data_IF_652741049443
#
_entry.id   IF_652741049443
#
_cell.length_a   1.000
_cell.length_b   1.000
_cell.length_c   1.000
_cell.angle_alpha   90.00
_cell.angle_beta   90.00
_cell.angle_gamma   90.00
#
_symmetry.space_group_name_H-M   'P 1'
#
loop_
_entity.id
_entity.type
_entity.pdbx_description
1 polymer ?
#
# COMPACT_ATOMS: atom_id res chain seq x y z
N UNK A 1 15.56 -5.45 -11.21
CA UNK A 1 15.26 -3.95 -11.50
C UNK A 1 13.98 -3.23 -11.31
N UNK A 2 13.23 -2.95 -10.25
CA UNK A 2 12.11 -2.30 -10.26
C UNK A 2 12.57 -1.12 -10.39
N UNK A 3 12.47 -0.12 -11.23
CA UNK A 3 12.90 1.03 -11.03
C UNK A 3 11.28 2.26 -10.22
N UNK A 4 10.41 1.99 -9.74
CA UNK A 4 9.56 2.85 -9.64
C UNK A 4 9.85 3.87 -9.03
N UNK A 5 9.87 5.36 -9.93
CA UNK A 5 9.64 6.26 -9.12
C UNK A 5 8.66 6.62 -8.85
N UNK A 6 8.76 6.38 -7.39
CA UNK A 6 7.60 7.28 -6.12
C UNK A 6 8.01 8.65 -6.47
N UNK A 7 7.08 9.43 -7.04
CA UNK A 7 6.77 10.72 -6.98
C UNK A 7 6.39 11.01 -5.37
N UNK A 8 6.77 11.34 -4.50
CA UNK A 8 6.29 12.06 -3.41
C UNK A 8 4.72 12.54 -3.36
N UNK A 9 3.20 12.17 -2.61
CA UNK A 9 2.35 12.94 -3.22
C UNK A 9 2.54 13.65 -2.16
N UNK A 10 2.66 14.68 -2.81
CA UNK A 10 3.09 16.17 -1.41
C UNK A 10 1.03 16.16 -1.06
N UNK A 11 1.64 15.90 0.64
CA UNK A 11 0.50 16.43 1.28
C UNK A 11 0.67 18.28 1.98
N UNK A 12 -0.10 18.06 2.53
CA UNK A 12 -0.01 19.79 3.07
C UNK A 12 0.83 20.02 4.50
N UNK A 13 2.17 19.91 4.10
CA UNK A 13 2.98 20.15 4.91
C UNK A 13 3.42 21.63 5.41
N UNK A 14 2.86 21.74 6.79
CA UNK A 14 3.44 23.15 7.36
C UNK A 14 4.97 22.46 7.52
N UNK A 15 5.88 23.42 7.06
CA UNK A 15 7.32 23.04 7.04
C UNK A 15 7.92 24.86 7.43
N UNK A 16 8.87 24.42 8.45
CA UNK A 16 9.16 25.81 9.32
C UNK A 16 10.21 25.74 9.68
N UNK A 17 11.04 26.77 9.46
CA UNK A 17 12.63 26.78 9.64
C UNK A 17 13.35 27.97 11.08
N UNK A 18 14.01 27.56 11.73
CA UNK A 18 14.58 28.54 12.93
C UNK A 18 16.18 28.29 12.24
N UNK A 19 16.30 29.40 11.94
CA UNK A 19 17.70 30.01 11.41
C UNK A 19 18.56 30.09 12.82
N UNK A 20 19.67 29.24 12.64
CA UNK A 20 20.52 29.68 13.54
C UNK A 20 21.90 29.99 13.56
N UNK A 21 22.74 30.36 13.82
CA UNK A 21 23.99 31.34 14.00
C UNK A 21 25.03 30.00 13.90
N UNK A 22 24.78 28.76 13.92
CA UNK A 22 25.80 27.68 13.95
C UNK A 22 24.75 26.33 13.88
N UNK A 23 25.52 25.27 13.07
CA UNK A 23 25.23 24.20 13.11
C UNK A 23 25.03 23.38 13.90
N UNK A 24 23.36 23.24 14.73
CA UNK A 24 23.27 22.13 15.26
C UNK A 24 23.46 20.59 15.14
N UNK A 25 24.23 20.06 16.03
CA UNK A 25 24.89 18.55 16.47
C UNK A 25 23.66 17.63 16.83
N UNK A 26 22.78 18.30 17.76
CA UNK A 26 22.44 16.97 18.53
C UNK A 26 20.96 18.06 19.01
N UNK A 27 19.93 17.20 19.29
CA UNK A 27 18.89 17.40 19.64
C UNK A 27 18.03 16.34 21.30
N UNK A 28 17.61 17.16 22.19
CA UNK A 28 16.99 16.58 23.19
C UNK A 28 15.58 17.51 23.58
N UNK A 29 15.15 16.47 24.86
CA UNK A 29 13.86 17.62 25.36
C UNK A 29 14.47 17.11 26.74
N UNK A 30 14.10 18.15 27.63
CA UNK A 30 14.29 18.39 29.19
C UNK A 30 13.63 19.07 29.52
N UNK A 31 12.72 18.56 30.37
CA UNK A 31 11.44 18.89 31.43
C UNK A 31 10.86 20.33 30.98
N UNK A 32 10.04 19.61 29.23
CA UNK A 32 9.17 20.22 28.52
C UNK A 32 10.19 21.69 27.69
N UNK A 33 11.45 21.62 27.61
CA UNK A 33 12.53 22.39 26.87
C UNK A 33 12.94 22.14 25.52
N UNK A 34 13.50 22.40 24.43
CA UNK A 34 14.29 21.49 23.62
C UNK A 34 15.84 22.13 23.84
N UNK A 35 16.39 21.77 24.17
CA UNK A 35 18.30 21.41 24.06
C UNK A 35 18.37 21.50 22.33
N UNK A 36 19.22 21.79 21.99
CA UNK A 36 19.91 22.28 21.30
C UNK A 36 21.43 21.82 21.27
N UNK A 37 22.00 21.11 20.95
CA UNK A 37 23.65 21.08 21.27
C UNK A 37 24.10 21.50 19.69
N UNK A 38 25.36 22.51 19.63
CA UNK A 38 26.35 22.49 19.09
C UNK A 38 27.44 22.03 19.22
N UNK A 39 28.48 22.47 18.52
CA UNK A 39 30.09 21.15 18.73
C UNK A 39 30.46 21.96 20.16
N UNK A 40 30.10 23.18 20.87
CA UNK A 40 30.19 23.49 21.91
C UNK A 40 29.93 24.34 22.89
N UNK A 41 28.46 24.19 22.73
CA UNK A 41 27.24 24.65 23.70
C UNK A 41 26.24 23.93 23.56
N UNK A 42 25.50 23.10 24.31
CA UNK A 42 23.96 22.67 24.79
C UNK A 42 23.48 24.53 24.82
N UNK A 43 22.60 24.92 24.06
CA UNK A 43 21.20 25.97 24.55
C UNK A 43 19.67 25.42 24.91
N UNK A 44 19.20 26.00 25.93
CA UNK A 44 17.87 25.91 26.10
C UNK A 44 17.03 26.51 24.96
N UNK A 45 15.86 25.89 24.50
CA UNK A 45 15.12 26.62 23.30
C UNK A 45 13.66 26.57 23.65
N UNK A 46 13.28 28.34 24.63
CA UNK A 46 12.29 28.57 24.88
C UNK A 46 11.67 30.23 23.93
N UNK A 47 10.46 29.98 23.69
CA UNK A 47 9.80 30.67 23.02
C UNK A 47 10.56 31.89 21.81
N UNK A 48 11.51 30.99 21.05
CA UNK A 48 11.91 31.28 20.11
C UNK A 48 13.52 32.10 20.12
N UNK A 49 13.77 31.96 22.10
CA UNK A 49 15.46 32.16 21.77
C UNK A 49 16.05 31.20 22.34
N UNK A 50 16.91 30.91 21.82
CA UNK A 50 18.29 30.60 22.36
C UNK A 50 19.26 31.26 23.43
N UNK A 51 19.07 30.37 24.69
CA UNK A 51 20.29 30.96 26.38
C UNK A 51 21.06 29.92 26.35
N UNK A 52 22.43 30.55 26.74
CA UNK A 52 23.38 29.05 26.78
C UNK A 52 22.74 27.99 27.97
N UNK A 53 23.18 27.34 28.13
CA UNK A 53 22.70 25.99 29.50
C UNK A 53 24.16 25.61 30.00
N UNK A 54 25.21 24.91 28.99
CA UNK A 54 26.16 23.97 29.47
C UNK A 54 27.51 23.99 28.49
N UNK A 55 28.11 24.39 28.87
CA UNK A 55 29.68 24.82 28.17
C UNK A 55 30.26 23.37 27.88
N UNK A 56 30.90 22.88 26.95
CA UNK A 56 31.12 21.60 26.78
C UNK A 56 31.69 21.84 24.64
N UNK A 57 33.16 21.33 25.31
CA UNK A 57 33.76 21.32 24.03
C UNK A 57 33.48 20.41 23.07
N UNK A 58 33.57 20.20 22.11
CA UNK A 58 33.51 18.72 21.01
C UNK A 58 32.48 17.81 21.30
N UNK A 59 30.99 18.35 21.47
CA UNK A 59 29.71 17.46 21.34
C UNK A 59 29.60 16.68 19.88
N UNK A 60 28.97 15.63 20.24
CA UNK A 60 28.63 15.13 18.99
C UNK A 60 26.82 14.45 19.50
N UNK A 61 26.67 14.02 20.37
CA UNK A 61 25.04 13.92 20.78
C UNK A 61 24.77 14.02 22.41
N UNK A 62 23.60 14.37 22.29
CA UNK A 62 23.37 14.66 23.82
C UNK A 62 21.64 13.78 23.76
N UNK A 63 21.80 13.36 25.33
CA UNK A 63 20.16 12.93 25.48
C UNK A 63 19.68 13.33 26.84
N UNK A 64 18.80 13.60 27.18
CA UNK A 64 18.36 13.90 28.44
C UNK A 64 17.09 13.28 29.58
N UNK A 65 17.06 13.01 30.55
CA UNK A 65 15.91 12.41 31.06
C UNK A 65 15.58 14.12 31.78
N UNK A 66 14.82 14.01 32.97
CA UNK A 66 14.03 14.29 33.38
C UNK A 66 14.83 15.69 34.42
N UNK A 67 15.75 14.86 34.51
CA UNK A 67 16.78 15.21 36.11
C UNK A 67 18.15 16.12 35.41
N UNK A 68 18.63 15.64 34.04
CA UNK A 68 19.51 16.18 34.04
C UNK A 68 20.42 15.65 32.34
N UNK A 69 21.24 15.99 31.90
CA UNK A 69 21.42 16.01 30.31
C UNK A 69 23.26 15.19 30.44
N UNK A 70 22.92 13.81 29.59
CA UNK A 70 24.38 12.88 29.31
C UNK A 70 24.84 14.00 28.16
N UNK A 71 26.01 14.01 28.05
CA UNK A 71 26.67 14.72 26.78
C UNK A 71 27.77 13.98 26.58
N UNK A 72 28.19 13.40 24.87
CA UNK A 72 29.05 12.51 24.44
C UNK A 72 29.77 13.78 24.29
N UNK A 73 31.27 13.93 23.87
CA UNK A 73 32.26 14.48 23.10
C UNK A 73 33.18 13.13 23.00
N UNK A 74 34.38 13.92 21.67
CA UNK A 74 35.46 13.17 21.48
C UNK A 74 36.79 13.25 22.87
N UNK A 75 36.08 13.24 23.82
CA UNK A 75 36.76 12.68 25.34
C UNK A 75 35.71 11.51 26.24
N UNK A 76 34.70 11.31 25.58
CA UNK A 76 33.79 10.44 26.83
C UNK A 76 32.68 11.17 26.87
N UNK A 77 31.78 10.55 27.70
CA UNK A 77 30.39 10.18 28.13
C UNK A 77 30.21 11.33 29.62
N UNK A 78 29.90 12.40 29.76
CA UNK A 78 29.12 12.94 30.94
C UNK A 78 27.98 13.06 31.24
N UNK A 79 27.46 12.78 32.40
CA UNK A 79 26.06 13.39 33.16
C UNK A 79 26.37 14.99 33.61
N UNK A 80 25.44 15.37 33.46
CA UNK A 80 25.30 17.13 33.63
C UNK A 80 23.92 16.99 34.75
N UNK A 81 24.17 17.49 35.73
CA UNK A 81 22.86 17.46 36.70
C UNK A 81 23.10 18.70 38.05
N UNK A 82 22.45 19.48 38.32
CA UNK A 82 22.38 20.64 39.09
C UNK A 82 23.71 21.21 39.09
N UNK A 83 24.08 21.98 38.01
CA UNK A 83 25.32 22.51 37.60
C UNK A 83 26.89 21.87 37.98
N UNK A 84 27.01 19.99 37.64
CA UNK A 84 27.64 19.60 38.33
C UNK A 84 28.12 18.77 36.73
N UNK A 85 29.04 18.83 35.86
CA UNK A 85 29.42 17.87 35.44
C UNK A 85 30.02 16.91 35.75
N UNK A 86 29.53 15.15 35.67
CA UNK A 86 30.55 14.38 36.42
C UNK A 86 30.66 13.34 34.82
N UNK A 87 32.18 12.78 34.80
CA UNK A 87 32.68 11.95 33.96
C UNK A 87 31.78 10.68 34.46
N UNK A 88 31.63 9.33 32.94
CA UNK A 88 30.93 8.20 33.47
C UNK A 88 31.88 7.72 33.00
N UNK A 89 33.11 7.72 32.53
CA UNK A 89 34.50 7.15 32.02
C UNK A 89 34.28 6.22 30.68
N UNK A 90 32.97 6.10 30.13
CA UNK A 90 32.71 5.56 28.85
C UNK A 90 32.81 6.46 27.60
N UNK A 91 33.33 5.60 26.36
CA UNK A 91 33.17 6.33 24.80
C UNK A 91 31.97 5.83 24.73
N UNK A 92 31.25 6.73 24.41
CA UNK A 92 29.80 6.26 23.37
C UNK A 92 29.80 6.83 22.27
N UNK A 93 29.64 5.11 21.63
CA UNK A 93 29.17 6.17 19.41
C UNK A 93 27.76 6.53 19.69
N UNK A 94 26.35 6.03 20.59
CA UNK A 94 25.56 6.84 20.81
C UNK A 94 24.83 6.44 22.08
N UNK A 95 23.60 7.48 21.79
CA UNK A 95 23.16 7.55 22.94
C UNK A 95 22.06 7.51 22.79
N UNK A 96 20.65 6.66 23.96
CA UNK A 96 19.48 6.38 24.22
C UNK A 96 18.41 5.98 24.95
N UNK A 97 17.75 7.41 25.07
CA UNK A 97 17.23 7.42 26.36
C UNK A 97 15.83 6.75 26.62
N UNK A 98 16.11 5.56 27.72
CA UNK A 98 14.71 4.79 27.92
C UNK A 98 13.09 5.98 29.34
N UNK A 99 12.69 6.16 28.11
CA UNK A 99 11.99 7.15 28.55
C UNK A 99 10.86 6.16 30.09
N UNK A 100 10.65 4.69 29.68
CA UNK A 100 9.81 3.87 30.60
C UNK A 100 10.86 3.74 31.98
N UNK A 101 11.88 3.27 32.14
CA UNK A 101 13.21 3.37 33.21
C UNK A 101 13.53 4.30 33.39
N UNK A 102 13.90 5.51 32.83
CA UNK A 102 14.61 6.56 32.80
C UNK A 102 16.04 6.77 33.33
N UNK A 103 16.88 5.44 32.25
CA UNK A 103 18.07 4.77 32.42
C UNK A 103 18.23 5.70 30.87
N UNK A 104 19.54 5.98 30.63
CA UNK A 104 20.60 5.89 29.64
C UNK A 104 21.07 4.58 29.02
N UNK A 105 20.93 3.90 27.90
CA UNK A 105 21.84 3.56 27.34
C UNK A 105 22.85 3.50 26.01
N UNK A 106 24.15 3.87 26.46
CA UNK A 106 25.09 4.02 25.57
C UNK A 106 26.08 3.16 25.44
N UNK A 107 25.93 3.02 23.66
CA UNK A 107 26.49 1.74 22.42
C UNK A 107 28.08 2.39 22.48
N UNK A 108 28.81 1.06 22.76
CA UNK A 108 30.15 1.41 22.33
C UNK A 108 30.69 0.55 21.68
N UNK A 109 31.07 -0.17 20.35
CA UNK A 109 30.91 -1.04 19.84
C UNK A 109 30.13 -2.23 19.99
N UNK A 110 30.64 -3.30 20.91
CA UNK A 110 29.66 -4.40 21.14
C UNK A 110 28.87 -4.12 22.63
N UNK A 111 29.31 -3.54 23.35
CA UNK A 111 28.98 -3.28 24.82
C UNK A 111 27.81 -2.07 24.60
N UNK A 112 26.97 -2.07 25.75
CA UNK A 112 25.66 -1.32 25.66
C UNK A 112 26.02 -0.76 27.92
N UNK A 113 26.14 0.45 27.85
CA UNK A 113 26.47 0.13 28.89
C UNK A 113 24.68 1.65 29.35
N UNK A 114 24.18 0.54 30.69
CA UNK A 114 23.04 1.21 30.81
C UNK A 114 23.05 2.48 32.44
N UNK A 115 23.15 3.70 32.63
CA UNK A 115 23.37 4.30 33.61
C UNK A 115 21.93 5.09 33.90
N UNK A 116 21.88 5.17 35.25
CA UNK A 116 20.92 5.83 36.20
C UNK A 116 21.38 7.35 36.99
N UNK A 117 20.99 8.16 35.79
CA UNK A 117 21.75 9.38 36.28
C UNK A 117 23.30 9.58 36.04
N UNK A 118 24.36 9.29 36.95
CA UNK A 118 25.68 9.35 36.82
C UNK A 118 26.22 7.85 37.35
N UNK A 119 25.17 6.73 37.83
CA UNK A 119 25.28 5.35 38.21
C UNK A 119 25.32 4.60 37.28
N UNK A 120 26.44 4.15 36.55
CA UNK A 120 26.20 2.40 35.97
C UNK A 120 25.36 1.73 35.99
N UNK A 121 24.00 1.20 36.25
CA UNK A 121 23.18 0.20 37.09
C UNK A 121 23.44 -1.25 36.04
N UNK A 122 23.60 -0.84 34.68
CA UNK A 122 24.08 -2.65 34.30
C UNK A 122 25.07 -2.09 33.17
N UNK A 123 25.63 -3.23 32.07
CA UNK A 123 26.31 -3.82 30.91
C UNK A 123 26.18 -4.86 30.68
N UNK A 124 26.16 -4.88 29.33
CA UNK A 124 26.26 -6.36 28.54
C UNK A 124 26.83 -6.15 27.24
N UNK A 125 27.28 -7.03 26.31
CA UNK A 125 27.73 -7.12 24.83
C UNK A 125 26.95 -8.13 24.23
N UNK A 126 26.62 -7.55 23.33
CA UNK A 126 25.73 -7.89 22.22
C UNK A 126 26.78 -8.40 20.51
N UNK A 127 26.90 -9.29 20.47
CA UNK A 127 27.84 -9.67 19.44
C UNK A 127 27.49 -9.56 18.15
N UNK A 128 28.53 -8.68 17.07
CA UNK A 128 27.77 -7.69 15.98
C UNK A 128 26.82 -6.79 15.92
N UNK A 129 26.24 -6.21 17.29
CA UNK A 129 25.82 -5.18 17.48
C UNK A 129 26.35 -4.16 16.45
N UNK A 130 25.17 -3.20 15.70
CA UNK A 130 25.47 -1.94 15.31
C UNK A 130 25.19 -0.42 16.32
N UNK A 131 24.82 -0.93 17.09
CA UNK A 131 25.19 -0.53 17.85
C UNK A 131 23.25 0.47 18.37
N UNK A 132 22.47 0.24 17.82
CA UNK A 132 21.32 1.11 17.96
C UNK A 132 20.45 0.11 18.64
N UNK A 133 19.56 1.46 19.96
CA UNK A 133 18.46 0.67 20.91
C UNK A 133 16.78 0.92 20.45
N UNK A 134 16.27 0.60 21.09
CA UNK A 134 14.55 0.95 20.82
C UNK A 134 14.03 0.31 22.22
N UNK A 135 13.17 0.83 22.89
CA UNK A 135 12.31 0.40 23.92
C UNK A 135 10.73 0.81 23.78
N UNK A 136 10.28 -0.16 24.62
CA UNK A 136 8.71 0.06 25.02
C UNK A 136 8.63 -0.17 26.28
N UNK A 137 7.11 -0.21 26.42
CA UNK A 137 7.21 -0.59 28.02
C UNK A 137 7.42 -1.35 28.84
N UNK A 138 7.87 -2.47 28.25
CA UNK A 138 8.20 -4.03 28.54
C UNK A 138 9.83 -4.61 28.37
N UNK A 139 10.37 -3.92 27.16
CA UNK A 139 11.76 -4.05 27.11
C UNK A 139 12.76 -3.43 26.02
N UNK A 140 13.84 -3.54 25.84
CA UNK A 140 14.65 -2.88 25.30
C UNK A 140 14.93 -3.82 24.17
N UNK A 141 15.13 -3.19 22.75
CA UNK A 141 15.54 -4.08 21.52
C UNK A 141 16.91 -3.75 21.25
N UNK A 142 18.10 -4.41 21.15
CA UNK A 142 19.17 -3.81 20.68
C UNK A 142 19.54 -4.20 19.07
N UNK A 143 19.96 -4.00 18.43
CA UNK A 143 20.42 -4.44 16.82
C UNK A 143 21.70 -5.17 16.81
N UNK A 144 22.06 -6.04 15.84
CA UNK A 144 22.85 -7.02 15.74
C UNK A 144 22.96 -7.50 14.24
N UNK A 145 24.04 -7.78 13.54
CA UNK A 145 24.06 -8.91 12.12
C UNK A 145 23.42 -9.89 12.57
N UNK A 146 23.22 -10.46 13.88
CA UNK A 146 22.53 -11.40 14.12
C UNK A 146 20.63 -11.20 14.16
N UNK A 147 20.34 -10.54 13.65
CA UNK A 147 18.95 -9.97 13.70
C UNK A 147 18.78 -8.83 15.28
N UNK A 148 17.59 -9.14 16.27
CA UNK A 148 17.53 -8.41 17.19
C UNK A 148 17.63 -9.20 19.14
N UNK A 149 18.08 -8.58 19.59
CA UNK A 149 18.56 -8.47 20.72
C UNK A 149 17.52 -8.30 21.80
N UNK A 150 16.71 -9.17 22.47
CA UNK A 150 15.50 -8.49 23.60
C UNK A 150 16.20 -8.35 24.68
N UNK A 151 15.79 -7.16 26.05
CA UNK A 151 15.95 -7.37 27.43
C UNK A 151 14.85 -6.74 27.90
N UNK A 152 14.05 -7.71 28.07
CA UNK A 152 12.82 -7.68 29.14
C UNK A 152 13.61 -6.82 30.62
N UNK A 153 12.52 -5.63 31.19
CA UNK A 153 12.97 -5.63 32.30
C UNK A 153 12.30 -6.06 32.98
N UNK A 154 11.83 -7.37 33.18
CA UNK A 154 11.50 -8.34 34.20
C UNK A 154 12.82 -8.99 34.34
N UNK A 155 14.08 -8.69 33.57
CA UNK A 155 15.81 -9.77 33.73
C UNK A 155 15.48 -10.70 32.80
N UNK A 156 14.18 -11.29 31.94
CA UNK A 156 14.18 -11.88 31.00
C UNK A 156 15.04 -11.88 29.62
N UNK A 157 15.57 -12.55 28.97
CA UNK A 157 16.65 -12.45 27.54
C UNK A 157 15.95 -13.15 26.43
N UNK A 158 15.76 -12.49 25.44
CA UNK A 158 15.28 -13.35 23.98
C UNK A 158 16.20 -12.76 23.20
N UNK A 159 16.84 -13.82 21.77
CA UNK A 159 17.11 -13.47 20.59
C UNK A 159 16.63 -14.24 19.53
N UNK A 160 16.31 -13.09 18.84
CA UNK A 160 15.91 -13.27 17.32
C UNK A 160 16.67 -13.23 16.26
N UNK A 161 16.93 -14.38 15.61
CA UNK A 161 17.89 -14.72 13.98
C UNK A 161 17.09 -14.93 13.43
N UNK A 162 17.06 -14.90 12.14
CA UNK A 162 18.36 -14.14 11.07
C UNK A 162 18.00 -13.59 9.66
N UNK A 163 18.27 -12.00 9.44
CA UNK A 163 18.02 -11.08 8.60
C UNK A 163 19.67 -10.59 8.07
N UNK A 164 19.77 -10.86 6.62
CA UNK A 164 20.83 -10.30 6.43
C UNK A 164 21.05 -9.28 5.98
N UNK A 165 20.81 -8.21 6.02
CA UNK A 165 21.16 -6.96 5.59
C UNK A 165 20.48 -5.92 6.31
N UNK A 166 20.63 -5.69 7.54
CA UNK A 166 21.61 -4.56 8.54
C UNK A 166 20.24 -3.60 8.46
N UNK A 167 20.28 -3.58 10.01
CA UNK A 167 19.08 -2.44 10.83
C UNK A 167 19.96 -0.80 10.69
N UNK A 168 19.28 -0.18 10.81
CA UNK A 168 19.93 1.81 10.92
C UNK A 168 18.63 2.29 11.47
N UNK A 169 18.59 2.62 12.64
CA UNK A 169 17.70 3.01 13.58
C UNK A 169 16.53 2.25 13.77
N UNK A 170 16.04 2.50 15.53
CA UNK A 170 15.05 1.16 15.16
C UNK A 170 13.52 2.28 15.94
N UNK A 171 12.19 2.01 16.06
CA UNK A 171 11.49 2.41 16.28
C UNK A 171 9.99 1.70 16.71
N UNK A 172 9.00 2.35 17.30
CA UNK A 172 7.77 1.81 17.57
C UNK A 172 6.81 2.78 16.91
N UNK A 173 5.76 1.80 16.60
CA UNK A 173 4.48 2.41 16.43
C UNK A 173 2.91 1.65 16.78
N UNK A 174 2.69 1.59 17.67
CA UNK A 174 1.55 1.27 18.46
C UNK A 174 2.27 -0.71 18.30
N UNK A 175 1.67 -1.00 18.40
CA UNK A 175 2.29 -2.34 18.64
C UNK A 175 2.83 -3.39 16.94
N UNK A 176 3.55 -2.02 16.12
CA UNK A 176 4.52 -2.43 14.79
C UNK A 176 5.85 -2.10 15.30
N UNK A 177 6.70 -2.72 14.96
CA UNK A 177 8.11 -2.16 14.85
C UNK A 177 8.72 -1.88 13.79
N UNK A 178 9.45 -0.80 14.03
CA UNK A 178 9.98 -0.16 12.50
C UNK A 178 11.84 -0.08 12.78
N UNK A 179 12.01 -0.80 11.60
CA UNK A 179 13.35 -0.50 11.40
C UNK A 179 13.98 -0.50 10.19
N UNK A 180 14.93 0.61 10.13
CA UNK A 180 15.96 0.99 9.06
C UNK A 180 16.47 -0.24 7.86
N UNK A 181 16.61 0.42 7.14
CA UNK A 181 17.39 -0.48 5.94
C UNK A 181 18.50 -0.12 5.22
N UNK A 182 19.52 -0.68 5.02
CA UNK A 182 20.70 0.23 3.98
C UNK A 182 21.26 -0.54 2.66
N UNK A 183 20.39 -2.28 2.64
CA UNK A 183 20.12 -2.74 1.38
C UNK A 183 19.07 -3.72 1.22
N UNK A 184 17.79 -3.57 0.61
CA UNK A 184 17.45 -1.72 0.05
C UNK A 184 17.71 -0.93 0.58
N UNK A 185 17.72 0.41 0.63
CA UNK A 185 17.66 1.43 1.47
C UNK A 185 16.09 1.92 1.48
N UNK A 186 15.84 1.55 2.83
CA UNK A 186 14.30 1.82 3.13
C UNK A 186 13.93 1.74 4.35
N UNK A 187 12.58 1.39 5.07
CA UNK A 187 11.87 0.98 6.05
C UNK A 187 11.65 -0.26 6.03
N UNK A 188 11.50 -1.10 7.14
CA UNK A 188 11.27 -2.42 7.07
C UNK A 188 9.72 -2.20 8.39
N UNK A 189 8.52 -2.68 7.85
CA UNK A 189 7.28 -2.37 9.48
C UNK A 189 7.02 -3.97 9.25
N UNK A 190 7.42 -4.93 10.20
CA UNK A 190 6.79 -5.07 11.12
C UNK A 190 5.46 -4.81 11.58
N UNK A 191 4.50 -5.39 11.01
CA UNK A 191 2.66 -4.87 11.11
C UNK A 191 2.63 -5.49 12.40
N UNK A 192 3.05 -6.71 12.90
CA UNK A 192 3.35 -7.27 14.84
C UNK A 192 4.15 -7.30 15.37
N UNK A 193 4.83 -6.64 16.31
CA UNK A 193 5.58 -6.94 17.44
C UNK A 193 5.86 -8.49 17.65
N UNK A 194 4.87 -9.52 17.23
CA UNK A 194 5.41 -10.68 17.91
C UNK A 194 5.89 -11.64 16.86
N UNK A 195 6.10 -10.65 15.68
CA UNK A 195 6.88 -11.49 14.42
C UNK A 195 8.41 -11.45 15.02
N UNK A 196 9.07 -10.72 16.08
CA UNK A 196 10.26 -10.33 16.58
C UNK A 196 10.60 -11.75 17.46
N UNK A 197 9.06 -11.90 18.45
CA UNK A 197 9.17 -13.07 19.48
C UNK A 197 9.38 -14.83 18.76
N UNK A 198 9.07 -14.84 17.60
CA UNK A 198 8.90 -16.14 16.79
C UNK A 198 10.74 -16.55 16.25
N UNK A 199 10.96 -17.42 17.17
CA UNK A 199 12.32 -17.87 16.89
C UNK A 199 13.30 -18.11 15.88
N UNK A 200 12.21 -17.81 14.82
CA UNK A 200 13.33 -18.01 13.42
C UNK A 200 12.48 -17.54 12.34
N UNK A 201 13.18 -16.51 12.06
CA UNK A 201 12.63 -15.86 10.87
C UNK A 201 13.80 -16.25 9.36
N UNK A 202 13.55 -16.85 8.64
CA UNK A 202 14.83 -17.46 8.10
C UNK A 202 15.12 -16.41 6.94
N UNK A 203 16.15 -15.87 6.29
CA UNK A 203 16.68 -15.30 5.25
C UNK A 203 15.37 -14.66 4.39
N UNK A 204 14.79 -13.77 4.29
CA UNK A 204 13.83 -13.57 3.69
C UNK A 204 13.91 -12.82 2.52
N UNK A 205 13.33 -13.00 1.55
CA UNK A 205 13.58 -12.55 -0.11
C UNK A 205 12.63 -11.62 0.17
N UNK A 206 12.99 -10.49 -0.59
CA UNK A 206 11.38 -9.28 -0.51
C UNK A 206 10.36 -10.02 -0.72
N UNK A 207 10.21 -11.23 -1.96
CA UNK A 207 8.78 -11.45 -2.43
C UNK A 207 8.37 -12.39 -0.96
N UNK A 208 9.25 -13.25 0.08
CA UNK A 208 8.17 -13.00 0.98
C UNK A 208 7.60 -12.49 2.51
N UNK A 209 7.85 -11.28 2.13
CA UNK A 209 7.92 -10.47 3.11
C UNK A 209 6.38 -10.50 4.15
N UNK A 210 5.77 -10.66 2.96
CA UNK A 210 3.84 -10.78 3.33
C UNK A 210 3.61 -11.86 3.87
N UNK A 211 4.63 -13.33 3.70
CA UNK A 211 4.33 -14.17 4.83
C UNK A 211 4.48 -14.15 6.10
N UNK A 212 5.38 -13.24 6.10
CA UNK A 212 5.75 -13.23 7.76
C UNK A 212 4.84 -11.90 8.12
N UNK A 213 4.10 -10.93 7.30
CA UNK A 213 3.22 -9.89 7.67
C UNK A 213 4.19 -8.30 8.15
N UNK A 214 5.44 -8.50 7.35
CA UNK A 214 6.02 -7.35 6.93
C UNK A 214 5.62 -6.68 5.25
N UNK A 215 6.06 -5.42 5.76
CA UNK A 215 6.33 -4.72 4.57
C UNK A 215 7.86 -3.97 4.25
N UNK A 216 8.11 -3.76 3.33
CA UNK A 216 8.88 -2.54 3.15
C UNK A 216 8.82 -1.36 2.39
N UNK A 217 9.62 -0.03 2.80
CA UNK A 217 9.09 1.18 1.76
C UNK A 217 10.63 1.44 1.47
N UNK A 218 10.92 1.29 0.27
CA UNK A 218 12.02 1.84 -0.01
C UNK A 218 11.89 3.41 -0.21
N UNK A 219 13.47 3.95 0.42
CA UNK A 219 13.71 5.48 0.37
C UNK A 219 14.83 5.57 -0.26
N UNK A 220 15.57 6.81 -0.65
CA UNK A 220 16.73 7.46 -0.89
C UNK A 220 17.52 7.95 0.56
N UNK A 221 16.96 7.78 1.66
CA UNK A 221 17.21 8.42 2.51
C UNK A 221 17.65 7.16 3.71
N UNK A 222 19.01 6.81 3.51
CA UNK A 222 19.50 6.02 4.87
C UNK A 222 19.03 6.32 6.22
N UNK A 223 18.19 5.21 6.54
CA UNK A 223 17.64 5.67 7.84
C UNK A 223 18.79 5.66 9.16
N UNK A 224 18.94 6.64 9.75
CA UNK A 224 20.29 7.04 10.73
C UNK A 224 19.22 7.46 12.11
N UNK A 225 18.38 8.18 11.86
CA UNK A 225 17.49 8.96 12.91
C UNK A 225 16.09 8.18 12.06
N UNK A 226 15.31 8.04 13.66
CA UNK A 226 13.67 7.87 13.15
C UNK A 226 13.20 7.57 14.43
N UNK A 227 12.20 8.63 14.06
CA UNK A 227 10.85 8.79 15.16
C UNK A 227 9.20 8.48 14.15
N UNK A 228 8.72 8.12 15.20
CA UNK A 228 7.34 7.90 14.83
C UNK A 228 6.29 9.26 15.50
N UNK A 229 5.50 10.39 14.69
CA UNK A 229 4.63 10.90 14.78
C UNK A 229 3.17 10.98 14.34
N UNK A 230 2.07 11.26 14.59
CA UNK A 230 0.71 11.37 14.39
C UNK A 230 0.50 10.44 12.99
N UNK A 231 1.06 8.70 13.16
CA UNK A 231 0.86 7.73 12.66
C UNK A 231 2.30 7.56 11.16
N UNK A 232 2.80 8.68 10.94
CA UNK A 232 3.77 8.92 10.19
C UNK A 232 5.02 8.10 10.67
N UNK A 233 5.95 7.81 10.02
CA UNK A 233 7.75 7.48 10.17
C UNK A 233 8.20 8.93 9.84
N UNK A 234 9.15 9.12 10.41
CA UNK A 234 10.23 10.17 9.90
C UNK A 234 11.60 9.76 9.98
N UNK A 235 12.18 9.87 8.99
CA UNK A 235 13.70 9.09 8.65
C UNK A 235 14.16 10.13 8.35
N UNK A 236 15.81 10.16 8.93
CA UNK A 236 16.46 10.99 8.54
C UNK A 236 17.94 10.73 8.13
N UNK A 237 19.01 11.07 7.64
CA UNK A 237 20.37 10.91 7.40
C UNK A 237 21.56 12.19 6.98
N UNK A 238 22.14 11.86 6.53
CA UNK A 238 23.05 12.98 5.85
C UNK A 238 22.48 12.89 4.71
N UNK A 239 22.02 11.82 3.98
CA UNK A 239 21.55 12.13 2.43
C UNK A 239 19.91 12.56 2.69
N UNK A 240 19.34 12.92 3.78
CA UNK A 240 18.17 13.88 3.36
C UNK A 240 17.13 13.49 4.73
N UNK A 241 16.03 13.64 4.19
CA UNK A 241 14.92 13.77 5.30
C UNK A 241 13.76 13.22 4.60
N UNK A 242 13.01 11.92 4.86
CA UNK A 242 11.56 11.70 4.49
C UNK A 242 10.85 11.24 5.19
N UNK A 243 9.48 11.33 5.25
CA UNK A 243 8.40 11.05 6.42
C UNK A 243 7.69 9.91 5.36
N UNK A 244 7.24 8.86 6.25
CA UNK A 244 6.75 7.47 5.26
C UNK A 244 5.43 7.50 5.71
N UNK A 245 4.39 7.10 5.25
CA UNK A 245 3.06 6.93 6.34
C UNK A 245 2.51 5.61 6.35
N UNK A 246 1.89 5.49 7.74
CA UNK A 246 2.49 4.18 8.22
C UNK A 246 1.00 3.12 7.85
N UNK A 247 0.26 3.42 7.48
CA UNK A 247 -1.20 2.97 6.65
C UNK A 247 -1.04 2.39 5.28
N UNK A 248 -0.01 3.45 4.60
CA UNK A 248 -0.62 2.98 2.93
C UNK A 248 1.26 2.64 2.38
N UNK A 249 2.19 2.53 3.42
CA UNK A 249 3.95 2.58 3.21
C UNK A 249 3.95 3.56 2.72
N UNK A 250 3.95 4.35 1.68
CA UNK A 250 4.39 5.61 1.14
C UNK A 250 5.02 6.48 1.37
N UNK A 251 5.85 7.53 0.66
CA UNK A 251 6.76 8.23 1.46
C UNK A 251 5.74 9.35 0.85
N UNK A 252 5.61 10.43 2.03
CA UNK A 252 4.76 11.65 1.86
C UNK A 252 5.07 12.72 1.59
N UNK A 253 6.64 12.50 1.90
CA UNK A 253 7.46 14.21 2.43
C UNK A 253 8.80 13.42 2.28
N UNK A 254 9.11 14.39 1.44
CA UNK A 254 11.36 14.41 1.25
C UNK A 254 11.96 15.71 0.68
N UNK A 255 13.13 15.70 1.51
CA UNK A 255 13.67 16.67 1.45
C UNK A 255 15.36 16.12 1.54
N UNK A 256 16.39 17.05 0.74
CA UNK A 256 17.57 16.42 0.76
C UNK A 256 18.71 16.92 1.34
N UNK A 257 17.66 17.44 2.37
CA UNK A 257 18.96 18.66 3.91
C UNK A 257 19.15 17.30 4.70
N UNK A 258 20.37 17.31 4.83
CA UNK A 258 21.25 16.29 5.88
C UNK A 258 20.25 16.94 7.52
N UNK A 259 20.41 15.60 7.71
CA UNK A 259 19.49 15.79 8.97
C UNK A 259 20.46 14.87 10.25
N UNK A 260 21.13 15.69 11.10
CA UNK A 260 22.22 15.26 12.42
C UNK A 260 21.48 14.63 13.60
N UNK A 261 20.10 15.41 13.79
CA UNK A 261 19.32 14.46 14.97
C UNK A 261 17.98 14.93 14.57
N UNK A 262 16.74 14.29 15.72
CA UNK A 262 15.64 14.33 15.25
C UNK A 262 14.76 14.43 16.71
N UNK A 263 13.75 14.89 16.96
CA UNK A 263 13.06 14.96 18.16
C UNK A 263 11.82 15.10 17.98
N UNK A 264 10.89 14.84 18.47
CA UNK A 264 9.49 15.19 18.66
C UNK A 264 9.42 16.69 19.92
N UNK A 265 8.71 17.61 19.64
CA UNK A 265 9.06 18.30 20.68
C UNK A 265 7.61 19.48 20.22
N UNK A 266 6.76 19.93 21.42
CA UNK A 266 5.26 20.56 21.19
C UNK A 266 4.36 19.49 19.97
N UNK A 267 4.35 18.40 19.65
CA UNK A 267 3.52 18.18 18.64
C UNK A 267 4.20 18.39 17.11
N UNK A 268 5.32 18.52 17.37
CA UNK A 268 6.06 18.57 15.88
C UNK A 268 7.29 17.52 15.71
N UNK A 269 8.04 17.44 14.78
CA UNK A 269 9.62 16.91 14.56
C UNK A 269 10.16 17.76 14.33
N UNK A 270 11.32 18.24 14.75
CA UNK A 270 12.52 18.91 15.06
C UNK A 270 13.72 18.43 14.37
N UNK A 271 14.32 18.85 13.22
CA UNK A 271 15.51 17.99 12.96
C UNK A 271 16.52 18.81 12.76
N UNK A 272 17.80 18.90 13.38
CA UNK A 272 18.93 19.54 13.15
C UNK A 272 19.34 19.34 11.79
N UNK A 273 19.71 20.32 11.33
CA UNK A 273 19.71 20.57 9.53
C UNK A 273 21.35 21.56 9.36
N UNK A 274 21.67 21.85 8.63
CA UNK A 274 22.74 22.97 8.16
C UNK A 274 21.90 24.19 8.26
N UNK A 275 22.61 25.19 9.44
CA UNK A 275 22.26 26.25 9.27
C UNK A 275 21.32 26.79 10.29
N UNK A 276 20.40 25.49 10.93
CA UNK A 276 19.36 25.58 11.69
C UNK A 276 18.10 24.39 11.94
N UNK A 277 17.42 24.28 12.42
CA UNK A 277 16.53 23.73 12.81
C UNK A 277 15.13 23.83 11.89
N UNK A 278 14.69 22.40 11.54
CA UNK A 278 13.58 22.26 10.38
C UNK A 278 12.49 21.57 11.20
N UNK A 279 11.57 22.19 11.60
CA UNK A 279 10.16 21.87 12.15
C UNK A 279 9.15 21.06 10.96
N UNK A 280 9.01 19.84 11.30
CA UNK A 280 8.33 19.40 10.30
C UNK A 280 6.68 19.58 11.39
N UNK A 281 5.87 19.86 10.36
CA UNK A 281 4.17 19.27 10.88
C UNK A 281 3.76 18.44 10.00
N UNK A 282 4.05 17.38 9.17
CA UNK A 282 3.60 16.60 7.73
C UNK A 282 2.37 16.03 8.82
N UNK A 283 1.59 16.11 8.09
CA UNK A 283 -0.03 15.39 8.65
C UNK A 283 -0.32 14.29 7.81
N UNK A 284 -0.70 13.33 8.03
CA UNK A 284 -1.29 12.06 6.94
C UNK A 284 -2.59 12.68 6.56
N UNK A 285 -2.58 11.96 4.99
CA UNK A 285 -4.16 12.18 4.20
C UNK A 285 -4.90 11.37 5.30
N UNK A 286 -6.25 12.71 4.97
CA UNK A 286 -7.44 12.00 5.69
C UNK A 286 -7.73 10.65 4.74
N UNK A 287 -7.87 9.64 6.03
CA UNK A 287 -8.80 8.68 5.23
C UNK A 287 -10.17 8.76 5.32
N UNK A 288 -10.58 8.22 3.96
CA UNK A 288 -12.33 8.22 3.75
C UNK A 288 -12.37 6.81 3.16
N UNK A 289 -13.77 6.22 3.25
CA UNK A 289 -14.48 5.33 3.60
C UNK A 289 -15.08 4.57 1.61
N UNK A 290 -14.88 4.08 1.51
CA UNK A 290 -14.88 3.69 -0.28
C UNK A 290 -15.70 2.37 -0.14
N UNK A 291 -17.05 2.70 -0.39
CA UNK A 291 -18.15 1.73 -0.32
C UNK A 291 -18.67 1.03 -1.55
N UNK A 292 -18.10 0.26 -2.15
CA UNK A 292 -18.77 -0.61 -3.07
C UNK A 292 -19.78 -1.79 -2.70
N UNK A 293 -20.94 -1.41 -3.13
CA UNK A 293 -22.39 -2.23 -3.57
C UNK A 293 -22.16 -2.89 -4.90
N UNK A 294 -22.56 -4.39 -5.05
CA UNK A 294 -22.50 -5.09 -6.07
C UNK A 294 -24.33 -5.04 -6.06
N UNK A 295 -24.26 -4.82 -7.77
CA UNK A 295 -25.95 -5.59 -8.04
C UNK A 295 -26.20 -6.23 -9.56
N UNK A 296 -26.65 -7.27 -9.05
CA UNK A 296 -26.78 -8.41 -10.03
C UNK A 296 -25.32 -9.10 -10.28
N UNK A 297 -25.23 -10.07 -10.78
CA UNK A 297 -24.23 -10.82 -10.99
C UNK A 297 -24.05 -11.99 -9.67
N UNK A 298 -22.60 -12.75 -10.03
CA UNK A 298 -22.15 -13.85 -9.18
C UNK A 298 -22.19 -13.37 -7.45
N UNK A 299 -22.09 -14.45 -6.60
CA UNK A 299 -22.13 -14.32 -5.25
C UNK A 299 -21.16 -13.08 -4.55
N UNK A 300 -19.95 -13.59 -5.80
CA UNK A 300 -18.83 -13.29 -5.05
C UNK A 300 -17.86 -12.71 -6.58
N UNK A 301 -17.24 -11.17 -6.62
CA UNK A 301 -16.84 -10.68 -7.45
C UNK A 301 -15.32 -10.24 -6.83
N UNK A 302 -14.20 -10.34 -8.01
CA UNK A 302 -12.43 -9.94 -6.96
C UNK A 302 -12.58 -8.96 -8.17
N UNK A 303 -12.18 -7.75 -7.41
CA UNK A 303 -11.52 -6.84 -8.53
C UNK A 303 -10.45 -5.87 -7.89
N UNK A 304 -9.48 -4.97 -8.51
CA UNK A 304 -8.27 -4.92 -7.50
C UNK A 304 -8.62 -3.34 -7.57
N UNK A 305 -7.48 -2.62 -6.50
CA UNK A 305 -7.37 -1.32 -6.48
C UNK A 305 -6.13 -0.56 -6.48
N UNK A 306 -5.58 0.23 -7.51
CA UNK A 306 -4.21 0.11 -7.91
C UNK A 306 -3.30 -1.11 -8.33
N UNK A 307 -4.03 -2.23 -8.75
CA UNK A 307 -3.72 -3.39 -8.91
C UNK A 307 -3.43 -4.70 -7.56
N UNK A 308 -3.86 -3.71 -6.32
CA UNK A 308 -3.96 -5.45 -5.45
C UNK A 308 -5.85 -5.42 -5.38
N UNK A 309 -5.20 -6.76 -5.19
CA UNK A 309 -6.35 -7.66 -5.53
C UNK A 309 -7.64 -7.81 -4.42
N UNK A 310 -8.83 -7.47 -4.60
CA UNK A 310 -9.42 -7.75 -3.49
C UNK A 310 -10.89 -8.67 -3.99
N UNK A 311 -11.72 -8.92 -2.66
CA UNK A 311 -12.78 -9.85 -3.08
C UNK A 311 -14.17 -8.73 -2.51
N UNK A 312 -15.42 -8.96 -3.01
CA UNK A 312 -16.81 -8.23 -2.79
C UNK A 312 -17.83 -9.12 -2.93
N UNK A 313 -18.68 -9.83 -1.93
CA UNK A 313 -19.81 -10.19 -2.01
C UNK A 313 -21.14 -9.53 -2.51
N UNK A 314 -21.53 -8.69 -1.66
CA UNK A 314 -22.24 -7.75 -1.65
C UNK A 314 -22.11 -6.49 -1.37
N UNK A 315 -21.83 -6.01 -0.49
CA UNK A 315 -20.62 -4.64 -0.38
C UNK A 315 -19.50 -5.03 0.38
N UNK A 316 -18.31 -3.87 0.06
CA UNK A 316 -17.09 -4.29 0.53
C UNK A 316 -16.64 -2.57 0.93
N UNK A 317 -16.25 -2.12 1.67
CA UNK A 317 -16.05 -1.01 2.00
C UNK A 317 -14.31 -0.93 2.13
N UNK A 318 -13.49 -0.12 1.89
CA UNK A 318 -12.06 0.18 1.86
C UNK A 318 -11.67 1.66 2.33
N UNK A 319 -11.18 1.63 3.48
CA UNK A 319 -10.07 3.07 3.82
C UNK A 319 -9.10 2.99 2.75
N UNK A 320 -9.49 4.43 1.78
CA UNK A 320 -8.17 4.89 1.26
C UNK A 320 -7.86 6.53 1.26
N UNK A 321 -6.61 6.70 1.71
CA UNK A 321 -6.09 7.77 1.83
C UNK A 321 -6.93 9.13 0.80
N UNK A 322 -7.27 10.73 1.15
CA UNK A 322 -7.28 11.76 0.47
C UNK A 322 -6.46 10.71 -1.45
N UNK A 323 -7.01 10.67 -2.55
CA UNK A 323 -5.90 10.47 -3.54
C UNK A 323 -7.03 10.46 -4.58
N UNK A 324 -6.42 9.54 -5.79
CA UNK A 324 -6.95 9.22 -7.13
C UNK A 324 -6.35 8.13 -6.74
N UNK A 325 -7.66 6.56 -6.78
CA UNK A 325 -7.64 5.20 -7.29
C UNK A 325 -8.08 4.51 -8.48
N UNK A 326 -7.43 3.61 -8.64
CA UNK A 326 -8.29 3.04 -10.33
C UNK A 326 -8.56 1.43 -9.54
N UNK A 327 -10.27 1.39 -9.44
CA UNK A 327 -10.53 0.33 -9.25
C UNK A 327 -10.86 -0.17 -10.69
N UNK A 328 -10.40 -1.63 -11.34
CA UNK A 328 -10.50 -2.48 -11.67
C UNK A 328 -11.90 -3.98 -11.68
N UNK A 329 -12.45 -3.86 -12.04
CA UNK A 329 -13.78 -5.03 -11.88
C UNK A 329 -13.14 -6.19 -12.67
N UNK A 330 -12.88 -7.44 -12.28
CA UNK A 330 -12.77 -8.69 -13.41
C UNK A 330 -14.36 -9.09 -13.78
N UNK A 331 -14.66 -9.44 -15.09
CA UNK A 331 -15.48 -10.68 -15.56
C UNK A 331 -14.96 -11.63 -15.09
N UNK A 332 -16.44 -12.54 -15.13
CA UNK A 332 -16.23 -13.84 -15.00
C UNK A 332 -16.79 -14.76 -16.69
N UNK A 333 -17.26 -15.85 -16.91
CA UNK A 333 -17.63 -16.59 -17.69
C UNK A 333 -19.17 -15.67 -18.21
N UNK A 334 -19.92 -15.90 -17.13
CA UNK A 334 -21.37 -15.65 -17.10
C UNK A 334 -22.05 -14.40 -17.03
N UNK A 335 -21.01 -13.53 -16.69
CA UNK A 335 -20.93 -12.11 -15.64
C UNK A 335 -20.21 -10.99 -16.39
N UNK A 336 -20.46 -10.03 -16.93
CA UNK A 336 -19.79 -8.81 -17.02
C UNK A 336 -19.60 -7.61 -16.01
N UNK A 337 -19.03 -6.90 -15.73
CA UNK A 337 -19.67 -5.69 -14.77
C UNK A 337 -19.24 -4.38 -16.25
N UNK A 338 -20.49 -3.81 -15.58
CA UNK A 338 -21.09 -2.63 -16.64
C UNK A 338 -19.66 -1.54 -16.96
N UNK A 339 -18.62 -1.04 -15.84
CA UNK A 339 -18.02 -0.40 -15.78
C UNK A 339 -16.39 -1.43 -15.71
N UNK A 340 -15.97 -1.97 -16.19
CA UNK A 340 -14.95 -2.88 -15.70
C UNK A 340 -13.92 -1.46 -14.99
N UNK A 341 -13.85 -0.61 -15.43
CA UNK A 341 -12.62 0.12 -14.98
C UNK A 341 -13.15 1.69 -14.32
N UNK A 342 -13.14 2.17 -12.94
CA UNK A 342 -13.01 3.16 -12.63
C UNK A 342 -12.26 3.93 -11.92
N UNK A 343 -12.01 5.29 -11.95
CA UNK A 343 -11.02 6.09 -11.33
C UNK A 343 -11.85 6.79 -11.09
N UNK A 344 -11.28 6.58 -9.32
CA UNK A 344 -12.04 7.33 -8.06
C UNK A 344 -11.05 8.35 -7.50
N UNK A 345 -12.00 9.67 -7.47
CA UNK A 345 -10.83 10.49 -6.89
C UNK A 345 -11.84 10.70 -5.09
N UNK A 346 -11.08 10.04 -4.20
CA UNK A 346 -11.31 9.87 -2.92
C UNK A 346 -10.71 11.40 -2.27
N UNK A 347 -11.95 12.13 -1.87
CA UNK A 347 -11.87 13.07 -1.04
C UNK A 347 -12.72 13.07 0.09
N UNK A 348 -13.69 12.13 0.03
CA UNK A 348 -15.04 12.22 1.08
C UNK A 348 -15.44 10.48 1.07
N UNK A 349 -16.00 10.19 1.73
CA UNK A 349 -16.55 9.20 1.97
C UNK A 349 -17.50 9.00 0.90
N UNK A 350 -17.39 7.67 -0.15
CA UNK A 350 -18.16 7.50 -0.66
C UNK A 350 -18.53 6.48 -1.47
N UNK A 351 -19.66 6.09 -2.07
CA UNK A 351 -19.99 4.52 -2.21
C UNK A 351 -20.90 4.60 -3.55
N UNK A 352 -20.10 3.59 -4.01
CA UNK A 352 -20.26 3.64 -5.90
C UNK A 352 -21.16 1.92 -5.58
N UNK A 353 -21.92 1.98 -6.90
CA UNK A 353 -22.34 1.19 -7.23
C UNK A 353 -22.15 0.18 -8.35
N UNK A 354 -21.42 -0.75 -8.31
CA UNK A 354 -20.89 -1.64 -9.36
C UNK A 354 -22.08 -2.84 -10.21
N UNK A 355 -22.56 -2.46 -11.43
CA UNK A 355 -23.53 -3.42 -12.27
C UNK A 355 -22.72 -4.31 -12.42
N UNK A 356 -23.35 -5.88 -12.18
CA UNK A 356 -22.78 -7.08 -12.87
C UNK A 356 -23.82 -7.27 -13.79
N UNK A 357 -24.11 -7.85 -15.11
CA UNK A 357 -25.04 -8.09 -16.25
C UNK A 357 -24.39 -9.17 -17.35
N UNK A 358 -25.79 -10.43 -16.76
CA UNK A 358 -25.20 -11.47 -17.56
C UNK A 358 -24.63 -11.39 -18.86
N UNK A 359 -23.74 -12.61 -19.52
CA UNK A 359 -23.52 -12.40 -20.86
C UNK A 359 -24.91 -13.08 -21.24
N UNK A 360 -25.73 -12.13 -22.83
CA UNK A 360 -26.71 -12.67 -23.38
C UNK A 360 -26.55 -13.74 -24.30
N UNK A 361 -27.55 -15.29 -23.64
CA UNK A 361 -27.65 -16.09 -24.35
C UNK A 361 -28.74 -16.50 -24.85
N UNK A 362 -28.95 -16.84 -26.20
CA UNK A 362 -30.17 -17.26 -26.74
C UNK A 362 -31.01 -18.27 -26.52
N UNK A 363 -32.28 -17.86 -26.00
CA UNK A 363 -33.18 -19.35 -25.92
C UNK A 363 -34.14 -19.40 -26.91
N UNK A 364 -33.63 -20.40 -27.45
CA UNK A 364 -34.61 -21.07 -28.63
C UNK A 364 -35.85 -21.74 -28.92
N UNK A 365 -37.27 -21.50 -28.97
CA UNK A 365 -38.25 -22.14 -29.13
C UNK A 365 -39.17 -22.79 -30.34
N UNK A 366 -39.17 -23.84 -30.62
CA UNK A 366 -39.20 -24.36 -31.70
C UNK A 366 -40.61 -24.74 -31.71
N UNK A 367 -41.53 -23.85 -32.14
CA UNK A 367 -42.88 -24.18 -32.65
C UNK A 367 -42.82 -24.80 -33.92
N UNK A 368 -43.72 -25.47 -34.30
CA UNK A 368 -44.16 -26.12 -35.08
C UNK A 368 -44.53 -24.94 -36.42
N UNK A 369 -44.25 -25.07 -37.53
CA UNK A 369 -44.38 -24.15 -39.06
C UNK A 369 -46.03 -23.96 -39.05
N UNK A 370 -46.40 -22.29 -38.62
CA UNK A 370 -47.96 -22.25 -38.65
C UNK A 370 -48.68 -21.76 -37.54
N UNK A 371 -47.61 -22.66 -36.54
CA UNK A 371 -48.23 -22.29 -35.16
C UNK A 371 -47.76 -20.90 -34.05
N UNK A 372 -49.08 -20.65 -34.08
CA UNK A 372 -48.63 -19.29 -33.45
C UNK A 372 -48.91 -19.55 -32.16
N UNK A 373 -48.11 -18.90 -31.27
CA UNK A 373 -48.40 -18.75 -29.68
C UNK A 373 -47.74 -17.71 -28.75
N UNK A 374 -48.14 -17.41 -27.20
CA UNK A 374 -47.33 -16.88 -26.72
C UNK A 374 -46.36 -17.55 -25.80
N UNK A 375 -45.28 -16.85 -25.53
CA UNK A 375 -44.04 -16.84 -24.92
C UNK A 375 -44.02 -16.54 -23.89
N UNK A 376 -44.35 -16.60 -22.51
CA UNK A 376 -43.73 -15.92 -21.22
C UNK A 376 -42.77 -16.63 -20.18
N UNK A 377 -41.76 -15.72 -20.28
CA UNK A 377 -40.11 -15.76 -19.73
C UNK A 377 -40.29 -14.94 -18.53
N UNK A 378 -40.76 -15.47 -17.39
CA UNK A 378 -40.40 -14.88 -15.91
C UNK A 378 -41.81 -13.88 -15.79
N UNK A 379 -43.26 -14.47 -16.87
CA UNK A 379 -44.23 -13.82 -16.45
C UNK A 379 -44.61 -12.23 -17.55
N UNK A 380 -42.86 -11.89 -18.26
CA UNK A 380 -43.06 -11.34 -19.82
C UNK A 380 -43.58 -11.81 -21.32
N UNK A 381 -44.41 -11.44 -21.49
CA UNK A 381 -44.96 -11.98 -22.73
C UNK A 381 -44.29 -11.40 -24.25
N UNK A 382 -43.91 -12.55 -25.21
CA UNK A 382 -43.32 -12.75 -26.43
C UNK A 382 -44.11 -13.05 -27.53
N UNK A 383 -44.61 -12.22 -28.13
CA UNK A 383 -45.39 -13.45 -29.10
C UNK A 383 -44.58 -13.67 -30.24
N UNK A 384 -44.72 -15.34 -30.58
CA UNK A 384 -44.09 -16.53 -31.58
C UNK A 384 -44.89 -16.76 -32.59
N UNK A 385 -44.31 -16.59 -34.05
CA UNK A 385 -44.91 -17.33 -34.98
C UNK A 385 -44.04 -18.08 -35.91
N UNK A 386 -44.11 -19.45 -35.40
CA UNK A 386 -43.19 -20.89 -35.86
C UNK A 386 -41.60 -20.80 -34.47
N UNK A 387 -40.66 -20.73 -34.96
CA UNK A 387 -39.79 -21.04 -34.53
C UNK A 387 -39.32 -20.23 -34.34
N UNK A 388 -39.06 -19.22 -32.57
CA UNK A 388 -38.64 -17.95 -32.35
C UNK A 388 -37.37 -17.76 -31.43
N UNK A 389 -36.59 -17.00 -31.50
CA UNK A 389 -35.52 -16.38 -30.43
C UNK A 389 -36.00 -15.09 -29.79
N UNK A 390 -35.61 -15.34 -28.53
CA UNK A 390 -35.54 -15.06 -27.66
C UNK A 390 -33.70 -14.48 -26.85
N UNK A 391 -33.33 -13.37 -27.01
CA UNK A 391 -32.14 -12.87 -25.99
C UNK A 391 -32.29 -12.69 -24.93
N UNK A 392 -31.76 -13.52 -23.93
CA UNK A 392 -31.67 -12.66 -22.39
C UNK A 392 -30.62 -13.22 -21.77
N UNK A 393 -30.35 -12.74 -20.96
CA UNK A 393 -28.95 -12.65 -20.12
C UNK A 393 -28.87 -14.25 -19.26
N UNK A 394 -27.40 -14.85 -19.45
CA UNK A 394 -27.04 -15.87 -18.37
C UNK A 394 -28.16 -15.96 -17.28
N UNK A 395 -28.58 -17.37 -16.87
CA UNK A 395 -29.81 -17.17 -15.97
C UNK A 395 -30.74 -18.38 -15.69
N UNK A 396 -31.43 -18.37 -14.70
CA UNK A 396 -32.28 -19.25 -14.66
C UNK A 396 -33.97 -18.82 -15.05
N UNK A 397 -34.36 -19.19 -15.63
CA UNK A 397 -36.07 -18.44 -16.47
C UNK A 397 -36.92 -19.62 -15.54
N UNK A 398 -38.26 -19.19 -15.42
CA UNK A 398 -39.30 -19.95 -15.80
C UNK A 398 -39.80 -19.22 -16.82
N UNK A 399 -40.37 -20.51 -17.83
CA UNK A 399 -40.89 -20.44 -19.29
C UNK A 399 -42.47 -21.12 -19.09
N UNK A 400 -43.20 -20.34 -20.07
CA UNK A 400 -44.55 -20.79 -20.10
C UNK A 400 -45.12 -20.12 -21.88
N UNK A 401 -44.96 -21.56 -22.56
CA UNK A 401 -45.79 -21.66 -23.65
C UNK A 401 -47.65 -21.73 -24.13
N UNK A 402 -47.60 -21.16 -24.58
CA UNK A 402 -49.39 -21.55 -24.70
C UNK A 402 -49.30 -21.23 -26.11
N UNK A 403 -49.39 -22.78 -26.69
CA UNK A 403 -50.03 -22.70 -28.09
C UNK A 403 -50.50 -23.78 -28.56
N UNK A 404 -51.21 -23.39 -29.82
CA UNK A 404 -52.74 -24.78 -30.18
C UNK A 404 -53.25 -24.79 -29.14
N UNK A 405 -53.96 -24.24 -28.16
CA UNK A 405 -54.70 -24.25 -27.00
C UNK A 405 -54.40 -24.74 -25.47
N UNK A 406 -52.92 -25.50 -25.97
CA UNK A 406 -52.38 -26.19 -24.78
C UNK A 406 -51.04 -25.06 -24.16
N UNK A 407 -50.90 -25.40 -22.58
CA UNK A 407 -49.91 -24.69 -22.13
C UNK A 407 -48.62 -25.47 -21.30
N UNK A 408 -47.52 -25.25 -22.02
CA UNK A 408 -46.50 -25.95 -21.54
C UNK A 408 -45.54 -25.21 -20.40
N UNK A 409 -45.01 -25.48 -19.48
CA UNK A 409 -44.55 -24.98 -18.21
C UNK A 409 -42.95 -25.58 -18.06
N UNK A 410 -41.89 -24.75 -18.34
CA UNK A 410 -40.42 -25.43 -18.17
C UNK A 410 -39.26 -24.95 -17.27
N UNK A 411 -38.68 -24.72 -16.33
CA UNK A 411 -37.57 -24.20 -15.94
C UNK A 411 -36.28 -24.71 -16.79
N UNK A 412 -35.78 -23.40 -17.35
CA UNK A 412 -34.77 -22.92 -17.95
C UNK A 412 -33.63 -22.64 -17.32
N UNK A 413 -32.49 -23.31 -17.49
CA UNK A 413 -31.38 -23.08 -16.87
C UNK A 413 -30.67 -22.65 -18.44
N UNK A 414 -30.67 -21.30 -18.64
CA UNK A 414 -29.52 -20.73 -20.06
C UNK A 414 -28.36 -20.26 -19.47
N UNK A 415 -27.57 -21.44 -19.53
CA UNK A 415 -26.22 -21.79 -19.95
C UNK A 415 -25.25 -21.44 -20.76
N UNK A 416 -25.99 -21.28 -22.14
CA UNK A 416 -25.59 -21.87 -23.74
C UNK A 416 -26.99 -22.02 -24.45
N UNK A 417 -26.55 -21.97 -25.74
CA UNK A 417 -28.03 -21.94 -26.30
C UNK A 417 -28.42 -23.18 -26.17
N UNK A 418 -29.79 -22.98 -26.00
CA UNK A 418 -30.75 -23.53 -25.19
C UNK A 418 -32.07 -23.95 -26.62
N UNK A 419 -32.34 -24.72 -26.92
CA UNK A 419 -33.45 -25.08 -27.62
C UNK A 419 -34.81 -25.95 -27.17
N UNK A 420 -35.82 -25.85 -26.49
CA UNK A 420 -37.09 -26.14 -26.28
C UNK A 420 -38.20 -26.10 -27.16
N UNK A 421 -38.29 -27.86 -27.32
CA UNK A 421 -39.62 -27.78 -28.50
C UNK A 421 -40.69 -28.60 -27.35
N UNK A 422 -41.83 -27.80 -27.99
CA UNK A 422 -43.20 -27.83 -26.86
C UNK A 422 -43.74 -29.10 -27.72
N UNK A 423 -44.61 -29.91 -27.29
CA UNK A 423 -44.61 -31.46 -27.93
C UNK A 423 -46.54 -30.89 -28.00
N UNK A 424 -46.86 -29.65 -29.16
CA UNK A 424 -47.88 -29.57 -29.58
C UNK A 424 -49.08 -30.39 -30.44
N UNK A 425 -49.64 -30.40 -30.08
CA UNK A 425 -51.02 -31.80 -30.96
C UNK A 425 -51.66 -30.76 -31.30
N UNK A 426 -51.46 -30.83 -33.23
CA UNK A 426 -52.08 -30.06 -34.16
C UNK A 426 -53.77 -30.72 -34.41
N UNK A 427 -54.71 -30.47 -34.00
CA UNK A 427 -56.26 -30.76 -33.56
C UNK A 427 -56.51 -29.93 -35.01
N UNK A 428 -56.73 -30.77 -36.47
CA UNK A 428 -57.15 -29.79 -37.72
C UNK A 428 -57.05 -28.80 -38.44
N UNK A 429 -55.72 -29.28 -39.47
CA UNK A 429 -55.93 -28.43 -40.52
C UNK A 429 -56.65 -28.33 -41.51
N UNK A 430 -57.50 -27.50 -40.94
CA UNK A 430 -58.97 -26.82 -42.16
C UNK A 430 -58.14 -26.35 -43.44
N UNK A 431 -57.59 -27.41 -44.56
CA UNK A 431 -57.52 -26.98 -45.83
C UNK A 431 -58.48 -25.86 -46.39
N UNK A 432 -58.75 -24.48 -46.15
CA UNK A 432 -59.69 -23.50 -47.28
C UNK A 432 -58.60 -23.58 -48.40
N UNK A 433 -58.92 -24.16 -49.03
CA UNK A 433 -59.18 -23.75 -51.03
C UNK A 433 -59.91 -22.61 -51.55
N UNK A 434 -58.91 -21.21 -52.10
CA UNK A 434 -59.62 -20.63 -52.99
C UNK A 434 -58.77 -20.12 -53.53
N UNK A 435 -58.65 -20.70 -54.79
CA UNK A 435 -57.83 -20.49 -55.97
C UNK A 435 -58.90 -18.77 -56.10
N UNK A 436 -58.26 -17.93 -57.20
CA UNK A 436 -57.56 -17.81 -58.40
C UNK A 436 -57.11 -16.44 -58.41
N UNK A 437 -56.13 -16.12 -59.23
CA UNK A 437 -55.95 -16.30 -60.82
C UNK A 437 -54.21 -15.77 -61.20
N UNK A 438 -53.54 -16.45 -61.85
CA UNK A 438 -52.78 -16.49 -63.02
C UNK A 438 -51.76 -15.01 -63.04
N UNK A 439 -50.45 -15.14 -63.45
CA UNK A 439 -49.81 -14.57 -63.72
C UNK A 439 -47.94 -14.63 -63.91
N UNK A 440 -48.07 -15.46 -65.10
CA UNK A 440 -46.75 -16.31 -65.60
C UNK A 440 -45.45 -15.48 -65.69
N UNK A 441 -44.00 -16.29 -66.35
CA UNK A 441 -42.80 -16.11 -65.33
C UNK A 441 -42.03 -14.97 -66.39
N UNK A 442 -40.65 -15.06 -65.91
CA UNK A 442 -39.22 -14.78 -66.29
C UNK A 442 -37.70 -15.57 -65.81
N UNK A 443 -37.90 -16.08 -66.20
CA UNK A 443 -36.12 -16.55 -66.12
C UNK A 443 -34.59 -16.07 -66.87
N UNK A 444 -33.43 -16.64 -65.80
CA UNK A 444 -32.48 -16.31 -66.43
C UNK A 444 -31.32 -15.33 -66.49
N UNK A 445 -30.42 -15.37 -65.84
CA UNK A 445 -29.64 -16.92 -65.38
C UNK A 445 -28.14 -16.16 -64.31
N UNK A 446 -27.54 -16.70 -63.85
CA UNK A 446 -26.85 -17.21 -63.09
C UNK A 446 -25.02 -15.98 -63.36
N UNK A 447 -24.60 -15.91 -62.17
CA UNK A 447 -22.90 -15.62 -62.34
C UNK A 447 -22.40 -15.70 -60.41
N UNK A 448 -22.02 -16.30 -59.82
CA UNK A 448 -20.94 -16.83 -58.85
C UNK A 448 -19.55 -15.80 -58.96
N UNK A 449 -19.55 -15.14 -57.11
CA UNK A 449 -18.01 -14.62 -57.04
C UNK A 449 -18.49 -14.76 -56.00
N UNK A 450 -16.75 -15.97 -55.74
CA UNK A 450 -16.61 -16.01 -54.19
C UNK A 450 -14.82 -15.15 -53.81
N UNK A 451 -15.13 -14.51 -52.79
CA UNK A 451 -13.78 -14.13 -52.75
C UNK A 451 -12.84 -13.17 -53.06
N UNK A 452 -12.25 -11.48 -52.45
CA UNK A 452 -11.05 -11.78 -51.73
C UNK A 452 -11.04 -10.25 -51.03
N UNK A 453 -10.98 -10.16 -49.63
CA UNK A 453 -10.16 -9.09 -49.37
C UNK A 453 -9.39 -9.33 -48.02
N UNK A 454 -8.59 -9.89 -47.68
CA UNK A 454 -7.87 -10.57 -46.28
C UNK A 454 -6.37 -10.22 -46.95
N UNK A 455 -6.42 -10.09 -47.97
CA UNK A 455 -5.08 -10.08 -48.37
C UNK A 455 -4.51 -8.25 -48.31
N UNK A 456 -4.53 -7.47 -48.53
CA UNK A 456 -4.28 -5.95 -48.61
C UNK A 456 -4.53 -5.72 -47.31
N UNK A 457 -4.79 -5.80 -46.23
CA UNK A 457 -4.66 -5.39 -44.72
C UNK A 457 -3.72 -5.73 -44.31
N UNK A 458 -3.36 -7.47 -44.07
CA UNK A 458 -1.70 -7.91 -43.86
C UNK A 458 -0.91 -7.25 -44.54
N UNK A 459 -0.51 -6.98 -45.71
CA UNK A 459 0.69 -6.72 -46.17
C UNK A 459 0.40 -5.47 -45.48
N UNK A 460 -0.27 -4.26 -45.10
CA UNK A 460 0.26 -2.99 -44.80
C UNK A 460 0.65 -2.85 -42.54
N UNK A 461 0.31 -4.17 -42.30
CA UNK A 461 0.34 -4.21 -40.93
C UNK A 461 1.76 -4.56 -40.84
N UNK A 462 2.11 -5.66 -41.85
CA UNK A 462 3.57 -5.79 -41.57
C UNK A 462 4.53 -4.40 -42.36
N UNK A 463 4.25 -3.95 -43.12
CA UNK A 463 4.83 -2.88 -43.35
C UNK A 463 5.24 -1.59 -41.89
N UNK A 464 3.98 -1.60 -41.90
CA UNK A 464 4.24 -0.61 -40.50
C UNK A 464 4.99 -0.90 -39.19
N UNK A 465 5.00 -2.47 -39.08
CA UNK A 465 5.73 -3.09 -37.98
C UNK A 465 7.33 -2.59 -38.14
N UNK A 466 7.58 -3.39 -39.28
CA UNK A 466 9.10 -3.24 -40.26
C UNK A 466 9.48 -1.57 -39.98
N UNK A 467 9.16 -0.63 -39.98
CA UNK A 467 9.44 0.60 -40.16
C UNK A 467 9.42 0.94 -38.67
N UNK A 468 8.88 0.56 -37.56
CA UNK A 468 8.83 0.54 -36.88
C UNK A 468 9.99 0.54 -35.46
N UNK A 469 10.42 -1.08 -36.05
CA UNK A 469 11.30 -1.71 -35.83
C UNK A 469 12.56 -0.68 -36.18
N UNK A 470 12.63 -0.44 -37.27
CA UNK A 470 13.78 0.50 -38.33
C UNK A 470 14.28 1.33 -37.51
N UNK A 471 13.09 2.33 -36.86
CA UNK A 471 13.10 3.58 -36.18
C UNK A 471 13.76 3.24 -34.62
N UNK A 472 13.25 2.05 -34.20
CA UNK A 472 13.39 1.84 -32.96
C UNK A 472 15.28 0.85 -32.49
N UNK A 473 15.78 0.72 -33.87
CA UNK A 473 16.82 0.21 -33.83
C UNK A 473 18.15 1.50 -35.06
N UNK A 474 17.72 3.09 -35.18
CA UNK A 474 18.55 3.88 -35.55
C UNK A 474 18.58 4.66 -33.88
N UNK A 475 17.27 4.34 -33.31
CA UNK A 475 17.71 5.33 -31.99
C UNK A 475 18.07 4.94 -31.08
N UNK A 476 18.71 3.57 -30.92
CA UNK A 476 19.63 3.23 -29.91
C UNK A 476 21.00 2.61 -30.88
N UNK A 477 21.01 2.31 -31.96
CA UNK A 477 22.30 3.19 -32.51
C UNK A 477 22.84 4.21 -31.81
N UNK A 478 22.13 5.81 -32.39
CA UNK A 478 22.99 6.80 -32.04
C UNK A 478 22.71 7.25 -30.70
N UNK A 479 22.90 6.42 -29.64
CA UNK A 479 22.63 6.33 -28.18
C UNK A 479 24.07 5.71 -27.64
N UNK A 480 24.70 5.21 -28.43
CA UNK A 480 26.43 5.06 -28.13
C UNK A 480 27.40 5.06 -28.64
#
# INVERSE_FOLDING_TARGET
>A
MLTSSQTATQTSSDTSFIPLNFTPVSLSVMNGNLLVASNNEVYQYQGGNLTPFLHVNNIQEIASSAQGVYVENSSGLYYYQQGVLTPLHVMAGKLFFDNFTGSLYATCGYDVYVFQGSKMVQNFSVYESFGYVTFNSKEAIVDSQNGFAIYYYNGSFHCTIDYQDALCAMTFYGNKFVAGSFDPIGVFVFNNINVLYDKVIPVIYLDQLSEYNMSLVCTNVLPQYMLVHNGLIYTGSSRGIAVINTNDSQVVYYSPSPAYSMVEYHGKVYVATNGGIMVLNVKPLPIFYVTLVREGGPQSVFFTVNGSMKEMSFSCTIPLEEGVYNFTFFNDTDYHAENSTMIVRVDYNTTFTVNYVGVPEVLYINLPQGVKGDVYVNGTEYQADGPTKIILPYGVYDLKVEAGGEAFKYTVFLTDYTVITPNVHITSSVNVNTSSTSGVPSTQTVSSVTSSNSFTFIAIVAVFVVALVMILLIYRASRK
#
